data_IF_338299971560
#
_entry.id   IF_338299971560
#
_cell.length_a   1.000
_cell.length_b   1.000
_cell.length_c   1.000
_cell.angle_alpha   90.00
_cell.angle_beta   90.00
_cell.angle_gamma   90.00
#
_symmetry.space_group_name_H-M   'P 1'
#
loop_
_entity.id
_entity.type
_entity.pdbx_description
1 polymer ?
#
# COMPACT_ATOMS: atom_id res chain seq x y z
N UNK A 1 14.66 -15.15 3.62
CA UNK A 1 14.07 -14.03 2.58
C UNK A 1 13.00 -13.04 3.31
N UNK A 2 13.23 -11.37 2.83
CA UNK A 2 12.54 -10.61 3.57
C UNK A 2 11.01 -10.51 2.15
N UNK A 3 10.30 -9.78 3.25
CA UNK A 3 9.08 -9.34 2.65
C UNK A 3 9.45 -8.13 1.97
N UNK A 4 8.56 -7.36 0.93
CA UNK A 4 8.37 -6.31 0.81
C UNK A 4 7.32 -5.96 0.28
N UNK A 5 6.52 -4.62 0.84
CA UNK A 5 5.35 -3.87 0.30
C UNK A 5 5.79 -3.06 -0.96
N UNK A 6 5.01 -3.13 -1.86
CA UNK A 6 5.34 -2.27 -3.09
C UNK A 6 4.07 -1.53 -3.28
N UNK A 7 4.56 -0.24 -3.64
CA UNK A 7 3.63 1.18 -3.57
C UNK A 7 3.72 1.85 -4.75
N UNK A 8 2.79 2.50 -5.31
CA UNK A 8 2.77 3.87 -5.91
C UNK A 8 2.59 4.91 -5.70
N UNK A 9 2.96 5.97 -6.23
CA UNK A 9 2.25 7.24 -5.76
C UNK A 9 1.57 7.96 -7.00
N UNK A 10 1.67 6.71 -8.16
CA UNK A 10 0.17 7.75 -9.06
C UNK A 10 -0.83 7.09 -9.38
N UNK A 11 -1.78 7.73 -10.21
CA UNK A 11 -2.68 7.46 -10.07
C UNK A 11 -4.00 8.27 -9.07
N UNK A 12 -4.90 8.28 -9.01
CA UNK A 12 -5.87 9.20 -8.48
C UNK A 12 -6.68 8.39 -7.66
N UNK A 13 -6.85 8.80 -6.72
CA UNK A 13 -7.85 7.82 -5.43
C UNK A 13 -8.87 8.91 -4.89
N UNK A 14 -10.50 8.76 -5.10
CA UNK A 14 -11.29 9.55 -4.56
C UNK A 14 -11.77 8.65 -2.99
N UNK A 15 -12.11 9.97 -1.87
CA UNK A 15 -12.86 9.45 -0.72
C UNK A 15 -13.79 8.86 -0.81
N UNK A 16 -14.61 8.21 -0.07
CA UNK A 16 -15.76 7.05 -0.33
C UNK A 16 -17.02 8.52 0.15
N UNK A 17 -17.72 8.38 -0.32
CA UNK A 17 -18.79 9.34 -0.29
C UNK A 17 -18.58 11.01 -0.37
N UNK A 18 -17.40 11.35 -0.66
CA UNK A 18 -16.90 13.15 -1.41
C UNK A 18 -17.91 13.49 -2.67
N UNK A 19 -18.56 14.22 -2.35
CA UNK A 19 -19.53 15.22 -3.63
C UNK A 19 -18.01 16.34 -3.97
N UNK A 20 -17.17 16.60 -2.95
CA UNK A 20 -16.26 17.24 -3.87
C UNK A 20 -14.93 16.81 -4.40
N UNK A 21 -14.15 17.23 -5.41
CA UNK A 21 -13.22 16.66 -6.06
C UNK A 21 -12.18 17.40 -5.24
N UNK A 22 -12.28 18.02 -4.19
CA UNK A 22 -11.02 19.25 -3.27
C UNK A 22 -10.52 18.65 -2.05
N UNK A 23 -11.06 17.53 -1.41
CA UNK A 23 -9.92 17.12 -0.59
C UNK A 23 -8.91 15.85 -1.05
N UNK A 24 -7.93 17.06 -1.53
CA UNK A 24 -6.72 15.83 -2.36
C UNK A 24 -5.63 15.15 -0.74
N UNK A 25 -6.38 13.99 -0.75
CA UNK A 25 -4.97 13.44 0.38
C UNK A 25 -4.39 12.56 -0.70
N UNK A 26 -3.09 12.60 -0.12
CA UNK A 26 -1.73 12.16 -0.29
C UNK A 26 -2.61 10.67 -0.37
N UNK A 27 -1.77 10.12 -1.97
CA UNK A 27 -2.57 9.25 -3.08
C UNK A 27 -1.56 8.17 -2.57
N UNK A 28 -1.60 6.97 -2.24
CA UNK A 28 -0.37 5.72 -2.02
C UNK A 28 -0.97 4.88 -1.91
N UNK A 29 -1.00 3.92 -3.24
CA UNK A 29 -1.89 3.03 -3.90
C UNK A 29 -0.73 1.39 -3.40
N UNK A 30 -1.11 0.22 -3.17
CA UNK A 30 -0.36 -1.01 -2.72
C UNK A 30 -0.75 -1.56 -4.61
N UNK A 31 0.52 -1.86 -4.59
CA UNK A 31 1.32 -2.63 -5.82
C UNK A 31 0.95 -3.93 -5.24
N UNK A 32 1.67 -4.61 -4.50
CA UNK A 32 1.36 -5.78 -4.00
C UNK A 32 2.34 -5.99 -2.67
N UNK A 33 2.77 -7.48 -2.10
CA UNK A 33 3.35 -7.97 -1.41
C UNK A 33 4.24 -9.09 -2.06
N UNK A 34 5.82 -9.00 -1.85
CA UNK A 34 6.22 -10.02 -2.15
C UNK A 34 7.90 -10.16 -1.67
N UNK A 35 7.86 -11.38 -1.63
CA UNK A 35 9.23 -12.27 -0.96
C UNK A 35 10.39 -12.06 -1.91
N UNK A 36 12.01 -12.13 -1.34
CA UNK A 36 13.06 -12.19 -2.21
C UNK A 36 14.04 -12.37 -0.78
N UNK A 37 15.16 -12.22 -1.82
CA UNK A 37 16.55 -12.30 -1.08
C UNK A 37 16.89 -10.71 -0.64
N UNK A 38 16.85 -9.74 -1.75
CA UNK A 38 16.84 -8.32 -1.52
C UNK A 38 15.50 -8.14 -2.29
N UNK A 39 14.82 -6.50 -2.27
CA UNK A 39 13.87 -5.81 -2.81
C UNK A 39 14.35 -5.67 -4.84
N UNK A 40 15.18 -6.07 -5.19
CA UNK A 40 15.17 -6.54 -6.85
C UNK A 40 14.36 -7.81 -7.23
N UNK A 41 14.80 -9.04 -6.37
CA UNK A 41 14.11 -9.91 -6.73
C UNK A 41 13.01 -10.62 -6.07
N UNK A 42 12.84 -9.79 -4.99
CA UNK A 42 11.20 -9.72 -4.47
C UNK A 42 10.23 -8.90 -5.47
N UNK A 43 10.42 -8.37 -6.77
CA UNK A 43 9.98 -7.03 -7.38
C UNK A 43 10.00 -7.55 -8.43
N UNK A 44 11.10 -8.62 -9.17
CA UNK A 44 11.00 -9.90 -10.20
C UNK A 44 10.12 -10.72 -9.77
N UNK A 45 9.73 -11.69 -8.57
CA UNK A 45 8.93 -12.39 -7.87
C UNK A 45 7.34 -11.48 -7.96
N UNK A 46 7.25 -10.94 -8.03
CA UNK A 46 6.07 -9.97 -7.98
C UNK A 46 5.39 -9.85 -9.31
N UNK A 47 6.29 -9.33 -10.34
CA UNK A 47 6.02 -8.97 -11.66
C UNK A 47 5.80 -10.71 -12.10
N UNK A 48 6.24 -11.84 -11.92
CA UNK A 48 6.24 -12.77 -12.23
C UNK A 48 4.91 -13.76 -12.16
N UNK A 49 4.38 -13.29 -10.58
CA UNK A 49 3.59 -13.95 -10.19
C UNK A 49 2.08 -13.31 -10.37
N UNK A 50 1.74 -12.26 -10.67
CA UNK A 50 0.80 -10.63 -11.01
C UNK A 50 1.32 -10.37 -12.62
N UNK A 51 1.22 -11.36 -13.28
CA UNK A 51 1.09 -10.52 -14.76
C UNK A 51 1.25 -9.45 -15.27
N UNK A 52 -0.37 -9.02 -14.86
CA UNK A 52 -1.48 -8.12 -15.05
C UNK A 52 -0.16 -6.63 -14.65
N UNK A 53 0.87 -6.11 -13.85
CA UNK A 53 1.77 -5.58 -13.65
C UNK A 53 2.03 -5.30 -14.83
N UNK A 54 2.31 -6.08 -15.62
CA UNK A 54 3.27 -5.57 -17.34
C UNK A 54 2.20 -4.89 -17.79
N UNK A 55 0.67 -4.90 -17.45
CA UNK A 55 -0.10 -4.31 -18.67
C UNK A 55 -0.59 -2.84 -18.16
N UNK A 56 -0.06 -2.72 -16.77
CA UNK A 56 -0.66 -1.19 -16.08
C UNK A 56 0.45 -0.15 -16.83
N UNK A 57 0.02 0.95 -16.74
CA UNK A 57 0.27 2.53 -17.19
C UNK A 57 1.86 2.82 -16.07
N UNK A 58 1.65 2.21 -14.58
CA UNK A 58 2.33 2.68 -13.63
C UNK A 58 4.21 2.68 -14.06
N UNK A 59 4.53 3.81 -14.19
CA UNK A 59 6.30 3.85 -14.22
C UNK A 59 6.93 3.86 -13.05
N UNK A 60 6.28 4.79 -11.89
CA UNK A 60 6.98 4.36 -10.46
C UNK A 60 6.53 3.22 -9.48
N UNK A 61 7.51 3.15 -9.55
CA UNK A 61 7.27 2.09 -7.67
C UNK A 61 7.99 1.56 -6.88
N UNK A 62 7.88 2.20 -5.56
CA UNK A 62 9.17 1.68 -4.72
C UNK A 62 8.56 0.87 -3.74
N UNK A 63 9.38 0.58 -2.66
CA UNK A 63 9.25 -0.83 -1.83
C UNK A 63 9.83 -0.45 -0.43
N UNK A 64 8.98 -0.73 0.43
CA UNK A 64 10.10 -0.46 2.13
C UNK A 64 10.21 -2.26 2.33
N UNK A 65 10.96 -2.65 3.15
CA UNK A 65 11.33 -4.22 3.66
C UNK A 65 10.38 -4.14 4.76
N UNK A 66 9.65 -5.06 4.82
CA UNK A 66 8.47 -5.31 5.90
C UNK A 66 9.32 -6.28 7.19
N UNK A 67 8.94 -5.89 8.97
CA UNK A 67 9.53 -6.69 9.37
C UNK A 67 9.17 -7.92 9.50
N UNK A 68 9.82 -8.98 10.23
CA UNK A 68 9.80 -10.40 9.77
C UNK A 68 8.19 -10.89 10.06
N UNK A 69 7.93 -10.16 11.04
CA UNK A 69 6.53 -10.91 12.00
C UNK A 69 4.97 -9.94 11.35
N UNK A 70 5.66 -9.38 10.34
CA UNK A 70 4.40 -7.94 10.17
C UNK A 70 2.96 -8.47 9.69
N UNK A 71 2.92 -9.73 9.57
CA UNK A 71 1.53 -10.00 9.39
C UNK A 71 0.69 -10.77 10.60
N UNK A 72 1.20 -10.67 11.93
CA UNK A 72 0.82 -10.92 13.35
C UNK A 72 1.24 -10.06 14.09
N UNK A 73 2.07 -8.75 13.68
CA UNK A 73 1.49 -7.22 14.45
C UNK A 73 0.99 -6.34 13.67
N UNK A 74 0.06 -6.52 12.69
CA UNK A 74 -0.55 -5.38 11.94
C UNK A 74 -1.25 -4.95 13.22
N UNK A 75 -1.63 -3.70 12.61
CA UNK A 75 -2.89 -3.00 13.71
C UNK A 75 -3.41 -2.29 12.69
N UNK A 76 -4.87 -2.07 13.38
CA UNK A 76 -5.66 -1.24 13.16
C UNK A 76 -6.02 0.11 13.19
N UNK A 77 -6.31 1.24 13.05
CA UNK A 77 -7.02 2.41 13.11
C UNK A 77 -8.21 2.59 12.81
N UNK A 78 -9.11 3.29 13.56
CA UNK A 78 -10.87 3.67 13.12
C UNK A 78 -10.88 5.54 13.73
N UNK A 79 -10.43 6.50 12.61
CA UNK A 79 -10.79 7.75 12.69
C UNK A 79 -12.32 7.98 13.27
N UNK A 80 -13.52 6.99 13.04
CA UNK A 80 -14.51 7.91 13.18
C UNK A 80 -14.95 7.38 14.96
N UNK A 81 -13.66 6.26 15.15
CA UNK A 81 -14.33 5.83 16.96
C UNK A 81 -13.10 6.88 17.76
N UNK A 82 -12.27 7.22 17.26
CA UNK A 82 -11.12 8.34 17.91
C UNK A 82 -11.87 9.41 18.35
N UNK A 83 -12.88 9.56 17.75
CA UNK A 83 -13.28 11.11 18.09
C UNK A 83 -14.48 10.91 19.59
N UNK A 84 -14.92 9.29 20.03
CA UNK A 84 -15.94 9.25 20.68
C UNK A 84 -15.67 9.47 22.62
N UNK A 85 -14.08 9.51 22.62
CA UNK A 85 -13.46 9.84 23.89
C UNK A 85 -13.44 11.20 24.43
N UNK A 86 -14.28 11.41 24.81
CA UNK A 86 -14.48 12.77 25.43
C UNK A 86 -16.41 12.71 25.61
N UNK A 87 -16.75 12.63 27.13
CA UNK A 87 -16.96 13.37 27.62
C UNK A 87 -17.79 12.60 29.12
N UNK A 88 -17.11 12.29 30.26
CA UNK A 88 -17.80 11.84 31.56
C UNK A 88 -19.41 11.68 31.32
#
# INVERSE_FOLDING_TARGET
>A
MDNYIFLTNEGYTYQPNSDLYTDEIENLQVIGISSGKDAKSAFYNLLDRESYLKETAFDDVFCYKLSDEYESTYETFSIKNSFNQEVE
#
